data_IF_675861955132
#
_entry.id   IF_675861955132
#
_cell.length_a   1.000
_cell.length_b   1.000
_cell.length_c   1.000
_cell.angle_alpha   90.00
_cell.angle_beta   90.00
_cell.angle_gamma   90.00
#
_symmetry.space_group_name_H-M   'P 1'
#
loop_
_entity.id
_entity.type
_entity.pdbx_description
1 polymer ?
#
# COMPACT_ATOMS: atom_id res chain seq x y z
N UNK A 1 -19.31 24.61 0.50
CA UNK A 1 -19.04 24.24 -0.76
C UNK A 1 -18.25 26.33 -0.85
N UNK A 2 -16.98 26.49 -1.71
CA UNK A 2 -16.70 27.46 -2.33
C UNK A 2 -15.18 27.28 -2.69
N UNK A 3 -14.91 26.82 -4.10
CA UNK A 3 -13.30 26.15 -4.89
C UNK A 3 -13.10 27.80 -4.71
N UNK A 4 -11.83 28.23 -5.17
CA UNK A 4 -11.18 29.02 -6.10
C UNK A 4 -11.22 28.27 -7.25
N UNK A 5 -11.59 28.92 -7.97
CA UNK A 5 -11.92 28.90 -9.70
C UNK A 5 -9.99 29.64 -9.94
N UNK A 6 -8.90 29.02 -10.25
CA UNK A 6 -7.73 29.25 -10.89
C UNK A 6 -8.04 29.90 -12.45
N UNK A 7 -8.14 31.41 -13.14
CA UNK A 7 -8.35 31.46 -13.70
C UNK A 7 -6.63 32.10 -14.67
N UNK A 8 -6.13 31.53 -15.84
CA UNK A 8 -4.90 32.23 -16.44
C UNK A 8 -5.08 33.81 -17.41
N UNK A 9 -4.71 34.91 -16.93
CA UNK A 9 -4.55 36.04 -17.39
C UNK A 9 -3.92 35.85 -18.80
N UNK A 10 -5.11 35.98 -19.75
CA UNK A 10 -4.06 36.03 -21.15
C UNK A 10 -3.91 37.70 -21.77
N UNK A 11 -3.04 37.92 -20.93
CA UNK A 11 -2.09 38.93 -21.60
C UNK A 11 -2.14 39.35 -23.15
N UNK A 12 -3.17 40.04 -23.94
CA UNK A 12 -3.04 40.61 -25.08
C UNK A 12 -2.18 41.68 -24.85
N UNK A 13 -0.92 41.72 -26.20
CA UNK A 13 -0.27 43.14 -26.48
C UNK A 13 -0.90 43.61 -27.51
N UNK A 14 -1.10 45.25 -27.47
CA UNK A 14 -1.72 45.73 -28.31
C UNK A 14 -1.92 45.89 -29.33
N UNK A 15 -2.68 46.24 -30.05
CA UNK A 15 -2.46 46.70 -31.17
C UNK A 15 -1.98 48.42 -31.94
N UNK A 16 -1.48 48.33 -32.68
CA UNK A 16 -1.12 49.64 -33.28
C UNK A 16 -1.22 49.58 -34.65
N UNK A 17 -1.80 50.65 -35.28
CA UNK A 17 -2.41 50.65 -36.92
C UNK A 17 -1.25 51.17 -37.80
N UNK A 18 -0.59 50.11 -38.91
CA UNK A 18 -0.23 51.64 -39.67
C UNK A 18 0.91 52.09 -40.01
N UNK A 19 1.84 51.66 -40.73
CA UNK A 19 3.08 52.37 -41.66
C UNK A 19 2.81 51.07 -43.25
N UNK A 20 2.70 51.19 -43.84
CA UNK A 20 2.48 50.48 -45.32
C UNK A 20 4.18 51.20 -46.04
N UNK A 21 5.05 49.57 -45.62
CA UNK A 21 6.00 49.66 -46.86
C UNK A 21 5.79 48.31 -47.68
N UNK A 22 6.61 48.21 -48.88
CA UNK A 22 6.37 47.71 -49.36
C UNK A 22 7.10 46.40 -49.42
N UNK A 23 6.65 45.26 -49.76
CA UNK A 23 6.94 43.87 -49.31
C UNK A 23 7.65 43.60 -50.51
N UNK A 24 9.33 43.53 -49.74
CA UNK A 24 10.31 43.05 -50.34
C UNK A 24 10.36 41.67 -49.33
N UNK A 25 10.15 40.26 -50.23
CA UNK A 25 10.27 39.09 -49.80
C UNK A 25 11.59 38.89 -49.24
N UNK A 26 12.19 38.77 -47.84
CA UNK A 26 12.82 38.35 -47.37
C UNK A 26 13.28 36.98 -48.04
N UNK A 27 14.50 37.00 -48.31
CA UNK A 27 15.48 36.09 -48.66
C UNK A 27 15.17 34.62 -47.96
N UNK A 28 14.76 33.46 -47.88
CA UNK A 28 14.53 33.20 -47.08
C UNK A 28 15.58 31.76 -46.53
N UNK A 29 16.47 32.46 -46.03
CA UNK A 29 17.29 31.92 -45.24
C UNK A 29 16.51 30.16 -44.15
N UNK A 30 16.98 29.72 -44.67
CA UNK A 30 16.86 28.56 -44.23
C UNK A 30 17.42 28.47 -42.60
N UNK A 31 16.39 28.97 -41.27
CA UNK A 31 16.66 28.41 -39.85
C UNK A 31 16.61 27.02 -39.90
N UNK A 32 18.02 26.31 -40.30
CA UNK A 32 18.10 25.19 -39.89
C UNK A 32 18.02 24.77 -38.51
N UNK A 33 16.95 24.32 -37.90
CA UNK A 33 16.62 23.70 -36.86
C UNK A 33 17.54 22.52 -37.14
N UNK A 34 18.83 22.99 -36.04
CA UNK A 34 19.50 21.72 -35.84
C UNK A 34 19.46 20.48 -34.76
N UNK A 35 19.84 19.42 -36.69
CA UNK A 35 18.86 18.01 -36.58
C UNK A 35 18.86 17.71 -34.32
N UNK A 36 17.67 17.31 -34.59
CA UNK A 36 17.20 16.63 -32.96
C UNK A 36 18.51 15.42 -32.85
N UNK A 37 19.33 15.27 -31.37
CA UNK A 37 19.69 14.56 -30.88
C UNK A 37 19.86 13.44 -31.35
N UNK A 38 18.06 12.90 -31.54
CA UNK A 38 17.61 11.86 -31.67
C UNK A 38 17.52 11.99 -33.43
N UNK A 39 17.76 12.59 -34.34
CA UNK A 39 17.72 12.47 -35.75
C UNK A 39 19.34 12.27 -36.11
N UNK A 40 19.75 13.08 -35.24
CA UNK A 40 21.38 12.27 -35.63
C UNK A 40 22.18 10.82 -35.16
N UNK A 41 21.48 10.43 -33.90
CA UNK A 41 21.17 9.19 -33.69
C UNK A 41 20.65 8.42 -34.48
N UNK A 42 19.63 8.40 -34.88
CA UNK A 42 18.66 7.68 -36.38
C UNK A 42 19.62 7.25 -37.05
N UNK A 43 20.38 8.59 -37.98
CA UNK A 43 21.15 8.46 -38.81
C UNK A 43 22.65 7.45 -38.79
N UNK A 44 22.88 7.54 -37.15
CA UNK A 44 24.35 6.94 -37.06
C UNK A 44 24.41 5.42 -36.53
N UNK A 45 23.35 5.31 -35.77
CA UNK A 45 23.10 4.18 -35.03
C UNK A 45 22.37 2.97 -35.94
N UNK A 46 22.92 1.78 -35.73
CA UNK A 46 21.59 0.77 -36.43
C UNK A 46 20.62 0.35 -35.79
N UNK A 47 20.00 -0.48 -36.22
CA UNK A 47 18.72 -0.79 -36.00
C UNK A 47 18.86 -1.70 -34.31
N UNK A 48 20.05 -2.03 -34.61
CA UNK A 48 20.69 -3.27 -33.05
C UNK A 48 20.18 -2.12 -31.72
N UNK A 49 21.42 -1.13 -32.75
CA UNK A 49 21.75 -0.33 -30.91
C UNK A 49 20.37 0.56 -30.59
N UNK A 50 19.52 0.90 -31.70
CA UNK A 50 18.22 1.24 -31.10
C UNK A 50 17.17 0.74 -30.04
N UNK A 51 17.27 -1.36 -30.55
CA UNK A 51 16.52 -1.67 -30.08
C UNK A 51 17.34 -2.66 -28.30
N UNK A 52 18.63 -2.33 -28.69
CA UNK A 52 19.56 -2.34 -27.67
C UNK A 52 19.10 -1.08 -26.02
N UNK A 53 19.03 0.13 -26.54
CA UNK A 53 18.57 1.07 -26.11
C UNK A 53 16.84 1.08 -25.60
N UNK A 54 15.98 0.38 -26.71
CA UNK A 54 14.53 0.43 -25.64
C UNK A 54 14.74 -0.65 -24.61
N UNK A 55 15.60 -1.70 -24.93
CA UNK A 55 15.64 -2.98 -24.26
C UNK A 55 15.89 -2.79 -22.69
N UNK A 56 17.18 -1.33 -22.75
CA UNK A 56 17.45 -0.80 -21.68
C UNK A 56 16.93 -0.05 -20.88
N UNK A 57 16.31 0.83 -21.63
CA UNK A 57 14.98 1.77 -20.63
C UNK A 57 13.92 0.95 -20.19
N UNK A 58 13.24 -0.08 -20.97
CA UNK A 58 12.58 -0.94 -19.83
C UNK A 58 13.09 -2.01 -19.24
N UNK A 59 14.42 -2.44 -19.20
CA UNK A 59 14.82 -2.86 -18.21
C UNK A 59 14.83 -1.87 -16.87
N UNK A 60 15.43 -0.58 -16.82
CA UNK A 60 15.09 0.89 -16.06
C UNK A 60 13.87 0.79 -15.45
N UNK A 61 12.69 0.99 -16.46
CA UNK A 61 11.28 0.91 -15.93
C UNK A 61 10.86 0.00 -14.69
N UNK A 62 11.07 -1.54 -15.29
CA UNK A 62 10.84 -2.37 -14.66
C UNK A 62 11.44 -2.51 -13.13
N UNK A 63 13.04 -2.01 -13.03
CA UNK A 63 13.91 -1.60 -11.49
C UNK A 63 13.21 -0.82 -11.05
N UNK A 64 12.45 0.47 -11.67
CA UNK A 64 12.43 1.28 -11.01
C UNK A 64 11.11 1.16 -10.15
N UNK A 65 10.13 0.77 -11.13
CA UNK A 65 8.37 0.25 -10.57
C UNK A 65 9.05 -1.21 -9.82
N UNK A 66 9.61 -1.97 -9.27
CA UNK A 66 10.20 -2.84 -8.25
C UNK A 66 10.65 -2.26 -7.27
N UNK A 67 11.68 -1.03 -7.58
CA UNK A 67 12.29 -0.37 -6.26
C UNK A 67 11.07 0.59 -5.89
N UNK A 68 10.14 0.81 -6.49
CA UNK A 68 8.70 1.51 -5.85
C UNK A 68 8.04 0.73 -4.86
N UNK A 69 7.73 0.04 -5.83
CA UNK A 69 6.89 -1.25 -5.28
C UNK A 69 7.46 -1.98 -3.62
N UNK A 70 8.89 -2.18 -3.66
CA UNK A 70 9.45 -2.47 -2.63
C UNK A 70 9.46 -1.04 -1.60
N UNK A 71 9.66 -0.36 -2.04
CA UNK A 71 9.31 0.82 -0.96
C UNK A 71 8.36 1.11 -0.20
N UNK A 72 7.31 0.87 -1.23
CA UNK A 72 5.84 0.78 -0.35
C UNK A 72 5.14 0.15 0.29
N UNK A 73 5.55 -1.51 0.10
CA UNK A 73 5.71 -2.75 0.74
C UNK A 73 6.20 -2.49 1.74
N UNK A 74 7.44 -1.79 1.62
CA UNK A 74 8.10 -1.85 3.26
C UNK A 74 7.67 -0.80 4.30
N UNK A 75 7.22 0.34 3.06
CA UNK A 75 6.75 1.34 4.25
C UNK A 75 5.18 0.95 4.85
N UNK A 76 4.26 0.20 3.83
CA UNK A 76 3.09 -0.68 4.43
C UNK A 76 3.83 -1.54 5.38
N UNK A 77 4.34 -2.47 5.51
CA UNK A 77 4.94 -3.54 6.36
C UNK A 77 5.60 -2.96 7.79
N UNK A 78 6.35 -1.51 7.52
CA UNK A 78 6.75 -1.05 8.88
C UNK A 78 5.08 -0.35 9.85
N UNK A 79 4.31 -0.29 8.91
CA UNK A 79 3.00 0.63 9.56
C UNK A 79 1.82 -0.17 9.91
N UNK A 80 2.13 -1.65 9.31
CA UNK A 80 0.95 -2.47 9.89
C UNK A 80 1.82 -3.11 11.23
N UNK A 81 3.39 -3.65 11.05
CA UNK A 81 4.09 -3.51 12.32
C UNK A 81 3.70 -2.91 13.50
N UNK A 82 4.11 -1.36 13.15
CA UNK A 82 3.80 -0.47 14.04
C UNK A 82 2.45 -0.79 14.76
N UNK A 83 1.40 -0.77 13.91
CA UNK A 83 0.01 -0.86 14.81
C UNK A 83 -0.33 -2.52 15.33
N UNK A 84 0.81 -2.82 14.78
CA UNK A 84 0.49 -4.59 15.51
C UNK A 84 0.94 -4.77 16.85
N UNK A 85 1.97 -4.09 16.47
CA UNK A 85 3.04 -3.50 18.26
C UNK A 85 1.95 -3.35 19.20
N UNK A 86 1.26 -1.82 18.72
CA UNK A 86 0.95 -0.87 19.70
C UNK A 86 -0.59 -1.60 20.15
N UNK A 87 -1.15 -2.89 19.34
CA UNK A 87 -2.48 -3.97 19.71
C UNK A 87 -1.81 -4.77 20.90
N UNK A 88 -0.35 -4.90 20.47
CA UNK A 88 0.04 -6.07 21.38
C UNK A 88 0.57 -5.38 23.01
N UNK A 89 0.91 -3.84 22.79
CA UNK A 89 1.32 -3.58 24.12
C UNK A 89 -0.26 -3.09 24.55
N UNK A 90 -1.08 -2.44 24.12
CA UNK A 90 -2.24 -2.18 24.40
C UNK A 90 -3.09 -3.57 25.31
N UNK A 91 -3.28 -4.86 24.70
CA UNK A 91 -3.76 -5.86 24.99
C UNK A 91 -2.71 -6.47 26.68
N UNK A 92 -1.65 -6.20 26.51
CA UNK A 92 -0.37 -6.37 27.51
C UNK A 92 -1.00 -5.15 28.66
N UNK A 93 -1.25 -4.11 28.40
CA UNK A 93 -1.47 -3.24 29.47
C UNK A 93 -3.14 -3.13 29.89
N UNK A 94 -3.78 -3.45 29.07
CA UNK A 94 -5.23 -4.11 29.41
C UNK A 94 -4.78 -4.83 30.22
N UNK A 95 -4.73 -6.26 30.18
CA UNK A 95 -4.15 -7.07 31.21
C UNK A 95 -3.75 -7.21 32.69
N UNK A 96 -2.71 -6.04 32.22
CA UNK A 96 -2.23 -5.14 33.63
C UNK A 96 -3.32 -4.59 34.76
N UNK A 97 -4.48 -3.87 34.11
CA UNK A 97 -5.02 -3.15 34.43
C UNK A 97 -6.60 -4.12 35.05
N UNK A 98 -6.58 -5.21 34.41
CA UNK A 98 -7.02 -6.05 34.87
C UNK A 98 -6.80 -7.04 35.90
N UNK A 99 -5.68 -6.80 35.93
CA UNK A 99 -4.78 -7.93 37.21
C UNK A 99 -4.91 -6.68 38.37
N UNK A 100 -4.64 -5.67 38.32
CA UNK A 100 -4.67 -4.68 39.61
C UNK A 100 -5.96 -4.00 40.00
N UNK A 101 -7.00 -4.15 38.84
CA UNK A 101 -8.85 -4.33 39.20
C UNK A 101 -8.90 -5.14 40.38
N UNK A 102 -8.76 -6.44 39.52
CA UNK A 102 -8.69 -7.65 40.63
C UNK A 102 -8.39 -7.87 41.71
N UNK A 103 -6.88 -7.22 41.85
CA UNK A 103 -6.54 -7.18 43.37
C UNK A 103 -6.84 -6.23 44.37
N UNK A 104 -7.37 -5.27 43.42
CA UNK A 104 -8.25 -3.61 44.30
C UNK A 104 -9.90 -3.99 44.62
N UNK A 105 -10.14 -4.94 44.08
CA UNK A 105 -11.60 -5.73 44.11
C UNK A 105 -11.33 -6.39 44.93
N UNK A 106 -10.66 -7.27 45.21
CA UNK A 106 -10.28 -8.60 46.34
C UNK A 106 -10.21 -7.60 47.66
N UNK A 107 -9.57 -6.23 47.97
CA UNK A 107 -8.68 -5.75 48.96
C UNK A 107 -10.03 -5.18 49.24
N UNK A 108 -10.94 -4.51 48.22
CA UNK A 108 -11.90 -3.50 49.10
C UNK A 108 -12.82 -4.71 49.17
N UNK A 109 -13.34 -5.64 48.99
CA UNK A 109 -14.52 -6.83 49.50
C UNK A 109 -13.59 -7.59 50.89
N UNK A 110 -12.55 -7.32 50.78
CA UNK A 110 -11.90 -8.01 51.82
C UNK A 110 -11.70 -6.95 53.39
N UNK A 111 -12.62 -5.90 53.01
CA UNK A 111 -13.02 -4.99 53.97
C UNK A 111 -13.83 -4.79 54.97
N UNK A 112 -15.05 -5.37 54.35
CA UNK A 112 -16.17 -6.25 54.65
C UNK A 112 -16.37 -7.43 54.88
N UNK A 113 -15.94 -8.56 54.74
CA UNK A 113 -15.73 -9.97 54.74
C UNK A 113 -14.25 -10.49 54.46
N UNK A 114 -14.13 -11.65 54.80
CA UNK A 114 -13.25 -12.60 54.78
C UNK A 114 -12.14 -12.70 53.38
N UNK A 115 -11.33 -12.44 53.37
CA UNK A 115 -10.39 -12.04 52.46
C UNK A 115 -10.83 -13.06 51.21
N UNK A 116 -10.61 -14.47 51.84
CA UNK A 116 -10.74 -15.71 51.10
C UNK A 116 -12.19 -15.78 50.20
N UNK A 117 -13.63 -15.44 50.96
CA UNK A 117 -14.81 -15.34 50.48
C UNK A 117 -14.50 -14.31 49.30
N UNK A 118 -13.52 -12.63 49.54
CA UNK A 118 -13.54 -11.87 48.49
C UNK A 118 -13.12 -12.51 47.47
N UNK A 119 -11.91 -13.28 47.55
CA UNK A 119 -10.90 -13.98 46.42
C UNK A 119 -12.07 -14.88 45.74
N UNK A 120 -13.13 -15.72 45.80
CA UNK A 120 -13.63 -16.89 45.34
C UNK A 120 -14.76 -15.61 44.33
N UNK A 121 -15.22 -15.08 45.10
CA UNK A 121 -15.99 -14.02 44.30
C UNK A 121 -15.58 -12.91 43.20
N UNK A 122 -14.46 -12.60 42.98
CA UNK A 122 -13.36 -12.04 42.36
C UNK A 122 -13.17 -13.24 41.10
N UNK A 123 -12.93 -14.36 41.37
CA UNK A 123 -12.57 -15.75 40.89
C UNK A 123 -14.07 -15.95 39.98
N UNK A 124 -15.11 -16.47 40.41
CA UNK A 124 -16.39 -16.17 39.85
C UNK A 124 -16.93 -15.37 38.81
N UNK A 125 -16.77 -13.93 39.09
CA UNK A 125 -16.36 -12.77 38.24
C UNK A 125 -15.82 -13.24 36.95
N UNK A 126 -14.53 -13.71 37.07
CA UNK A 126 -13.50 -14.09 35.87
C UNK A 126 -14.60 -15.38 35.07
N UNK A 127 -14.07 -16.17 36.10
CA UNK A 127 -15.03 -17.44 35.61
C UNK A 127 -16.51 -17.01 34.31
N UNK A 128 -16.95 -16.27 34.93
CA UNK A 128 -18.79 -15.69 33.74
C UNK A 128 -17.78 -14.84 32.52
N UNK A 129 -17.11 -14.12 33.14
CA UNK A 129 -16.22 -13.63 31.64
C UNK A 129 -15.59 -14.18 30.27
N UNK A 130 -14.60 -14.92 31.29
CA UNK A 130 -14.33 -15.93 30.50
C UNK A 130 -14.96 -16.90 29.49
N UNK A 131 -16.36 -17.89 30.28
CA UNK A 131 -17.20 -18.33 29.68
C UNK A 131 -17.64 -17.54 28.76
N UNK A 132 -18.22 -16.54 28.84
CA UNK A 132 -19.04 -15.50 27.89
C UNK A 132 -17.61 -15.37 26.32
N UNK A 133 -15.99 -15.18 26.86
CA UNK A 133 -15.14 -14.69 26.09
C UNK A 133 -15.18 -16.62 24.81
N UNK A 134 -15.40 -17.07 26.03
CA UNK A 134 -14.77 -18.73 25.23
C UNK A 134 -16.02 -19.16 23.76
N UNK A 135 -17.19 -18.59 24.23
CA UNK A 135 -18.37 -18.73 23.65
C UNK A 135 -18.49 -17.73 22.53
N UNK A 136 -18.16 -16.73 22.61
CA UNK A 136 -17.91 -15.61 21.85
C UNK A 136 -17.03 -15.59 20.23
N UNK A 137 -15.66 -15.87 21.15
CA UNK A 137 -14.68 -16.70 20.23
C UNK A 137 -14.56 -17.69 19.61
N UNK A 138 -15.54 -18.52 20.04
CA UNK A 138 -15.58 -19.97 19.18
C UNK A 138 -16.41 -19.58 18.23
N UNK A 139 -18.11 -18.93 18.47
CA UNK A 139 -18.90 -18.26 17.15
C UNK A 139 -18.14 -17.47 16.36
N UNK A 140 -17.19 -16.73 16.47
CA UNK A 140 -16.40 -16.06 15.63
C UNK A 140 -15.40 -17.13 14.40
N UNK A 141 -14.31 -17.62 14.99
CA UNK A 141 -14.05 -18.75 14.74
C UNK A 141 -14.66 -19.53 14.16
N UNK A 142 -16.21 -20.06 13.98
CA UNK A 142 -16.63 -21.00 13.42
C UNK A 142 -16.95 -20.02 12.05
N UNK A 143 -17.42 -18.92 12.54
CA UNK A 143 -17.95 -17.89 11.34
C UNK A 143 -17.21 -17.79 10.54
N UNK A 144 -15.47 -17.64 10.75
CA UNK A 144 -14.70 -18.09 9.49
C UNK A 144 -14.22 -18.72 8.92
N UNK A 145 -14.09 -19.85 9.57
CA UNK A 145 -14.53 -21.46 9.09
C UNK A 145 -15.66 -21.54 7.93
N UNK A 146 -16.39 -20.80 7.64
CA UNK A 146 -17.54 -20.66 6.62
C UNK A 146 -17.28 -19.91 5.18
N UNK A 147 -16.02 -19.28 5.17
CA UNK A 147 -15.36 -18.99 4.21
C UNK A 147 -14.19 -20.51 2.92
N UNK A 148 -15.47 -20.72 2.43
CA UNK A 148 -14.85 -22.30 1.40
C UNK A 148 -14.09 -21.68 0.51
N UNK A 149 -13.19 -20.92 -0.32
CA UNK A 149 -13.04 -20.25 -1.76
C UNK A 149 -11.00 -19.82 -1.33
N UNK A 150 -10.44 -20.76 -0.71
CA UNK A 150 -9.09 -20.46 -1.33
C UNK A 150 -7.77 -21.40 -0.95
N UNK A 151 -8.27 -22.65 -0.49
CA UNK A 151 -8.40 -24.20 -0.13
C UNK A 151 -8.50 -24.95 -1.90
N UNK A 152 -9.75 -24.46 -2.47
CA UNK A 152 -9.37 -25.04 -3.64
C UNK A 152 -8.66 -24.60 -4.64
N UNK A 153 -8.15 -23.84 -4.44
CA UNK A 153 -7.26 -23.22 -5.67
C UNK A 153 -5.92 -23.71 -5.59
N UNK A 154 -5.32 -23.76 -4.38
CA UNK A 154 -4.31 -24.75 -4.29
C UNK A 154 -3.54 -26.15 -4.33
N UNK A 155 -5.34 -26.91 -4.46
CA UNK A 155 -4.94 -28.05 -4.35
C UNK A 155 -5.49 -28.55 -6.16
N UNK A 156 -5.59 -27.74 -7.20
CA UNK A 156 -5.62 -27.58 -8.59
C UNK A 156 -4.34 -27.43 -9.23
N UNK A 157 -3.40 -27.86 -8.59
CA UNK A 157 -1.80 -27.99 -9.23
C UNK A 157 -2.74 -29.46 -10.09
N UNK A 158 -2.70 -29.68 -11.55
CA UNK A 158 -3.23 -30.35 -12.40
C UNK A 158 -2.18 -31.13 -12.43
N UNK A 159 -2.23 -32.67 -12.60
CA UNK A 159 -1.15 -33.65 -12.77
C UNK A 159 -0.60 -33.38 -14.15
N UNK A 160 -0.41 -32.33 -15.16
CA UNK A 160 -0.41 -32.22 -16.34
C UNK A 160 1.46 -31.19 -16.50
N UNK A 161 1.82 -31.45 -14.99
CA UNK A 161 3.11 -31.06 -15.12
C UNK A 161 4.06 -32.20 -14.57
N UNK A 162 3.87 -33.32 -15.54
CA UNK A 162 4.73 -34.34 -15.33
C UNK A 162 5.54 -34.70 -17.61
N UNK A 163 6.28 -33.59 -17.84
CA UNK A 163 6.69 -33.87 -19.15
C UNK A 163 8.23 -34.46 -19.46
N UNK A 164 7.96 -35.43 -18.92
CA UNK A 164 8.76 -36.71 -19.04
C UNK A 164 8.29 -38.03 -19.21
N UNK A 165 7.25 -37.80 -20.56
CA UNK A 165 7.23 -39.36 -21.41
C UNK A 165 6.50 -38.40 -22.97
N UNK A 166 6.95 -38.14 -23.14
CA UNK A 166 7.90 -38.63 -24.88
C UNK A 166 9.49 -38.84 -25.03
N UNK A 167 9.62 -39.32 -25.45
CA UNK A 167 9.55 -40.31 -26.87
C UNK A 167 10.94 -41.14 -26.51
N UNK A 168 10.72 -42.73 -28.01
CA UNK A 168 10.08 -43.05 -29.04
C UNK A 168 9.52 -44.42 -28.65
#
# INVERSE_FOLDING_TARGET
>A
MSSPSNDPTYTSPGADPATGSPLTPPAAGSSQIPDSEAETRARTESLGEMFSHFTEDLSTLMRQEIQLAKAEATTSAKQAGAGAGMLAAAALGGFFVLLFLSLALTWALGNVMDLGWAALIVAAVWAVIAAILAVVGKKRLDKMKGLPQTQETVQEIPPTLNPSKETP
#
